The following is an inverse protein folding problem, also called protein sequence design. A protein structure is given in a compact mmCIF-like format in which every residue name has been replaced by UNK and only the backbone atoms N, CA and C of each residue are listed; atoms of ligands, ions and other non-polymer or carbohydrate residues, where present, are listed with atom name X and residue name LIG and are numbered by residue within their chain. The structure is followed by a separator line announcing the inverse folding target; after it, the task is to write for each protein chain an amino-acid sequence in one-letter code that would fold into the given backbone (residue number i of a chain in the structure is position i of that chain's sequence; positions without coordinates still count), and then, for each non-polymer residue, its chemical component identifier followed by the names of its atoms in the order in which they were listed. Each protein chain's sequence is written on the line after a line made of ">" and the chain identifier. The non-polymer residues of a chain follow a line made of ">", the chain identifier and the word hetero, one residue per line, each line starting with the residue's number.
data_IF_045157503882
#
_entry.id   IF_045157503882
#
_cell.length_a   1.000
_cell.length_b   1.000
_cell.length_c   1.000
_cell.angle_alpha   90.00
_cell.angle_beta   90.00
_cell.angle_gamma   90.00
#
_symmetry.space_group_name_H-M   'P 1'
#
loop_
_entity.id
_entity.type
_entity.pdbx_description
1 polymer ?
#
# COMPACT_ATOMS: atom_id res chain seq x y z
N UNK A 1 -51.18 14.69 17.21
CA UNK A 1 -49.70 14.71 16.56
C UNK A 1 -49.16 13.45 15.80
N UNK A 2 -48.65 13.75 14.98
CA UNK A 2 -48.32 12.93 14.00
C UNK A 2 -47.75 13.15 12.44
N UNK A 3 -47.56 14.07 11.83
CA UNK A 3 -46.97 14.21 10.65
C UNK A 3 -45.38 15.16 10.54
N UNK A 4 -45.61 16.07 11.22
CA UNK A 4 -44.26 17.05 11.63
C UNK A 4 -43.13 16.09 12.05
N UNK A 5 -43.44 15.19 13.66
CA UNK A 5 -42.27 14.65 14.05
C UNK A 5 -41.78 13.16 13.31
N UNK A 6 -42.69 12.90 12.22
CA UNK A 6 -42.49 11.53 11.76
C UNK A 6 -41.27 11.71 10.68
N UNK A 7 -41.46 12.89 9.99
CA UNK A 7 -40.76 13.55 9.20
C UNK A 7 -39.54 13.71 10.01
N UNK A 8 -39.50 14.90 11.06
CA UNK A 8 -38.48 14.99 11.51
C UNK A 8 -37.53 13.59 12.03
N UNK A 9 -38.32 12.43 12.61
CA UNK A 9 -37.33 11.92 12.69
C UNK A 9 -36.66 10.63 12.19
N UNK A 10 -37.90 10.35 10.45
CA UNK A 10 -37.02 10.15 9.50
C UNK A 10 -35.72 10.56 8.59
N UNK A 11 -35.71 11.55 8.56
CA UNK A 11 -34.88 12.81 8.23
C UNK A 11 -33.52 12.56 9.02
N UNK A 12 -33.62 12.75 10.32
CA UNK A 12 -32.54 12.47 11.42
C UNK A 12 -31.95 11.14 11.35
N UNK A 13 -32.58 9.90 11.05
CA UNK A 13 -32.17 8.75 11.15
C UNK A 13 -31.25 8.40 10.11
N UNK A 14 -32.05 8.94 8.51
CA UNK A 14 -31.29 8.56 7.12
C UNK A 14 -30.07 9.63 7.25
N UNK A 15 -29.53 10.70 8.00
CA UNK A 15 -28.20 11.28 8.23
C UNK A 15 -27.71 10.58 9.08
N UNK A 16 -28.28 10.22 10.15
CA UNK A 16 -27.34 9.52 10.95
C UNK A 16 -26.75 8.00 10.37
N UNK A 17 -27.06 7.81 9.33
CA UNK A 17 -26.87 6.14 8.66
C UNK A 17 -26.04 6.58 7.71
N UNK A 18 -25.92 7.93 6.44
CA UNK A 18 -25.59 8.35 5.49
C UNK A 18 -24.07 8.83 6.50
N UNK A 19 -23.98 9.27 7.40
CA UNK A 19 -22.72 9.91 8.29
C UNK A 19 -21.99 8.78 8.89
N UNK A 20 -22.79 7.22 9.32
CA UNK A 20 -22.34 6.08 9.75
C UNK A 20 -21.49 5.98 8.30
N UNK A 21 -22.26 5.17 7.43
CA UNK A 21 -21.58 5.26 5.85
C UNK A 21 -20.27 5.87 5.96
N UNK A 22 -20.65 7.26 5.56
CA UNK A 22 -19.23 7.58 5.18
C UNK A 22 -18.21 7.74 6.06
N UNK A 23 -18.13 7.68 7.45
CA UNK A 23 -17.17 7.04 8.67
C UNK A 23 -16.35 5.87 8.04
N UNK A 24 -17.34 4.60 7.89
CA UNK A 24 -17.12 3.32 7.50
C UNK A 24 -16.17 3.27 6.10
N UNK A 25 -16.17 4.06 5.13
CA UNK A 25 -15.62 4.49 3.95
C UNK A 25 -13.96 5.01 4.06
N UNK A 26 -14.01 6.29 5.23
CA UNK A 26 -12.95 6.69 5.65
C UNK A 26 -11.69 5.96 6.48
N UNK A 27 -12.46 5.13 7.00
CA UNK A 27 -11.78 4.36 8.05
C UNK A 27 -10.67 2.95 7.46
N UNK A 28 -10.64 3.15 6.20
CA UNK A 28 -9.69 2.25 5.46
C UNK A 28 -8.51 2.15 5.54
N UNK A 29 -8.01 3.74 5.59
CA UNK A 29 -6.58 4.19 5.76
C UNK A 29 -6.05 4.44 6.62
N UNK A 30 -6.40 4.84 7.85
CA UNK A 30 -6.19 5.67 9.04
C UNK A 30 -4.89 4.90 10.03
N UNK A 31 -4.68 3.55 9.06
CA UNK A 31 -3.50 2.90 10.10
C UNK A 31 -2.27 3.96 9.76
N UNK A 32 -1.68 4.58 10.86
CA UNK A 32 -0.02 5.20 10.50
C UNK A 32 0.61 4.29 9.98
N UNK A 33 1.40 4.08 8.68
CA UNK A 33 2.63 3.78 8.68
C UNK A 33 3.29 3.89 9.99
N UNK A 34 3.43 2.20 9.84
CA UNK A 34 4.62 1.72 10.89
C UNK A 34 5.91 2.35 10.73
N UNK A 35 6.77 2.83 11.80
CA UNK A 35 8.20 3.66 11.12
C UNK A 35 9.01 2.04 10.63
N UNK A 36 9.14 2.50 9.10
CA UNK A 36 10.15 1.70 9.25
C UNK A 36 11.55 1.21 9.54
N UNK A 37 12.10 0.27 10.13
CA UNK A 37 13.86 -0.09 10.17
C UNK A 37 14.26 0.45 9.33
N UNK A 38 14.85 1.07 9.71
CA UNK A 38 16.31 1.76 8.48
C UNK A 38 17.25 0.82 8.63
N UNK A 39 17.40 0.35 7.12
CA UNK A 39 18.51 -1.02 7.06
C UNK A 39 19.96 -0.42 7.65
N UNK A 40 20.72 -1.38 8.42
CA UNK A 40 21.89 -1.18 9.06
C UNK A 40 22.57 -0.56 7.83
N UNK A 41 23.95 -0.13 7.93
CA UNK A 41 25.22 0.17 7.08
C UNK A 41 25.43 -1.18 6.61
N UNK A 42 25.60 -2.15 7.16
CA UNK A 42 26.49 -3.89 7.01
C UNK A 42 24.95 -4.20 5.73
N UNK A 43 24.45 -4.09 6.23
CA UNK A 43 22.98 -4.53 5.46
C UNK A 43 23.10 -3.98 4.36
N UNK A 44 23.07 -2.38 4.18
CA UNK A 44 23.22 -1.81 2.81
C UNK A 44 24.29 -2.55 1.94
N UNK A 45 25.62 -2.28 2.90
CA UNK A 45 26.81 -2.89 1.93
C UNK A 45 26.33 -4.62 1.47
N UNK A 46 26.25 -5.31 2.59
CA UNK A 46 25.57 -6.48 2.09
C UNK A 46 24.54 -6.94 0.83
N UNK A 47 23.65 -6.04 0.71
CA UNK A 47 22.32 -6.04 -0.43
C UNK A 47 23.37 -5.47 -1.47
N UNK A 48 23.85 -4.55 -1.68
CA UNK A 48 25.21 -3.74 -2.80
C UNK A 48 25.75 -4.43 -3.19
N UNK A 49 26.70 -5.27 -2.29
CA UNK A 49 27.67 -6.50 -3.12
C UNK A 49 26.73 -7.53 -3.44
N UNK A 50 25.73 -8.31 -3.04
CA UNK A 50 25.31 -9.61 -3.40
C UNK A 50 24.43 -8.84 -4.64
N UNK A 51 23.92 -7.88 -5.30
CA UNK A 51 23.42 -6.86 -6.14
C UNK A 51 24.61 -7.65 -7.46
N UNK A 52 26.26 -6.54 -7.00
CA UNK A 52 27.01 -6.58 -7.94
C UNK A 52 27.85 -8.10 -7.80
N UNK A 53 27.48 -9.08 -7.39
CA UNK A 53 27.94 -10.41 -7.63
C UNK A 53 26.40 -10.79 -8.19
N UNK A 54 25.46 -11.00 -8.15
CA UNK A 54 24.49 -11.15 -9.54
C UNK A 54 24.54 -10.52 -10.72
N UNK A 55 25.01 -8.98 -10.72
CA UNK A 55 25.02 -8.25 -12.28
C UNK A 55 26.20 -9.34 -12.86
N UNK A 56 27.52 -9.20 -12.32
CA UNK A 56 28.29 -10.12 -13.05
C UNK A 56 28.22 -11.42 -13.50
N UNK A 57 27.28 -12.32 -12.63
CA UNK A 57 26.57 -13.45 -12.95
C UNK A 57 26.13 -13.83 -14.05
N UNK A 58 25.23 -12.62 -14.26
CA UNK A 58 24.22 -12.40 -15.42
C UNK A 58 25.10 -11.73 -17.01
N UNK A 59 25.53 -10.66 -16.55
CA UNK A 59 26.63 -10.35 -17.37
C UNK A 59 27.39 -11.59 -18.26
N UNK A 60 28.24 -12.77 -17.63
CA UNK A 60 29.06 -13.56 -17.74
C UNK A 60 27.92 -14.76 -18.52
N UNK A 61 27.11 -14.92 -18.23
CA UNK A 61 25.87 -15.81 -18.43
C UNK A 61 25.36 -15.33 -19.90
N UNK A 62 25.20 -14.03 -20.05
CA UNK A 62 24.91 -13.39 -21.47
C UNK A 62 26.06 -13.50 -22.13
N UNK A 63 27.50 -13.48 -21.96
CA UNK A 63 28.65 -13.62 -22.77
C UNK A 63 28.82 -14.97 -23.13
N UNK A 64 28.38 -15.93 -22.51
CA UNK A 64 28.54 -17.52 -23.17
C UNK A 64 27.20 -17.83 -24.13
N UNK A 65 26.22 -17.08 -24.00
CA UNK A 65 25.15 -17.09 -24.66
C UNK A 65 25.65 -16.92 -26.34
N UNK A 66 25.35 -17.17 -27.42
CA UNK A 66 25.89 -17.05 -29.12
C UNK A 66 24.95 -15.93 -28.92
N UNK A 67 25.69 -15.48 -30.05
CA UNK A 67 24.81 -14.07 -30.15
C UNK A 67 22.93 -14.38 -31.03
N UNK A 68 22.92 -14.21 -30.46
CA UNK A 68 21.57 -14.60 -30.72
C UNK A 68 20.99 -13.34 -32.23
N UNK A 69 20.66 -14.45 -32.94
CA UNK A 69 20.43 -14.00 -34.16
C UNK A 69 19.27 -12.53 -34.18
N UNK A 70 19.17 -11.29 -34.45
CA UNK A 70 18.39 -10.45 -34.40
C UNK A 70 17.59 -10.50 -36.11
#
# INVERSE_FOLDING_TARGET
>A
MGKGTQVGMKTVMMSCMAAAAAVLIVACSSEKPKPMAQPTPDQVRGHADKGFDNLKKEESERAAQPPSAR
#
